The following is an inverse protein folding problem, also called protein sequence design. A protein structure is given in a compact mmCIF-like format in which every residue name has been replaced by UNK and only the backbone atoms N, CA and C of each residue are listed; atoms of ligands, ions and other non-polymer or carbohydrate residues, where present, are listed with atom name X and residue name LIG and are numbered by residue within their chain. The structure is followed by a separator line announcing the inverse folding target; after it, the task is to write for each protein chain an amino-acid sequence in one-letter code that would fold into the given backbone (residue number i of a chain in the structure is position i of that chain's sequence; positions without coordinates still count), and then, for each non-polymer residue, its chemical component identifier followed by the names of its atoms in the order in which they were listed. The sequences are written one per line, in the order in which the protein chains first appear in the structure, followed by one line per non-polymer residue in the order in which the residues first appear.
data_IF_852628446132
#
_entry.id   IF_852628446132
#
_cell.length_a   1.000
_cell.length_b   1.000
_cell.length_c   1.000
_cell.angle_alpha   90.00
_cell.angle_beta   90.00
_cell.angle_gamma   90.00
#
_symmetry.space_group_name_H-M   'P 1'
#
loop_
_entity.id
_entity.type
_entity.pdbx_description
1 polymer ?
#
# COMPACT_ATOMS: atom_id res chain seq x y z
N UNK A 1 3.15 -6.48 23.18
CA UNK A 1 3.05 -5.06 23.33
C UNK A 1 4.14 -4.19 23.25
N UNK A 2 4.49 -3.61 22.20
CA UNK A 2 5.77 -2.90 22.24
C UNK A 2 5.20 -1.68 22.92
N UNK A 3 6.33 -0.89 23.49
CA UNK A 3 6.40 0.28 24.06
C UNK A 3 5.85 1.30 22.95
N UNK A 4 5.35 2.78 23.60
CA UNK A 4 4.70 3.65 22.61
C UNK A 4 6.10 4.09 21.91
N UNK A 5 6.76 4.47 22.68
CA UNK A 5 8.32 4.88 21.91
C UNK A 5 9.14 4.38 20.78
N UNK A 6 9.07 2.89 20.96
CA UNK A 6 9.70 1.69 19.89
C UNK A 6 8.42 2.05 18.45
N UNK A 7 7.23 2.19 18.68
CA UNK A 7 6.63 1.80 17.74
C UNK A 7 6.65 3.88 16.71
N UNK A 8 6.51 4.38 18.18
CA UNK A 8 6.82 6.38 17.55
C UNK A 8 7.89 6.36 16.69
N UNK A 9 9.22 5.53 16.92
CA UNK A 9 10.68 5.71 16.28
C UNK A 9 10.19 4.75 14.69
N UNK A 10 9.47 4.29 14.52
CA UNK A 10 9.22 3.45 13.46
C UNK A 10 8.76 4.09 12.83
N UNK A 11 7.27 4.81 13.26
CA UNK A 11 6.75 6.12 12.36
C UNK A 11 7.14 6.77 11.62
N UNK A 12 8.37 7.23 12.74
CA UNK A 12 9.21 8.49 12.04
C UNK A 12 9.78 7.66 10.59
N UNK A 13 10.41 7.26 10.77
CA UNK A 13 11.26 6.40 9.88
C UNK A 13 10.87 6.04 8.70
N UNK A 14 9.33 5.55 8.86
CA UNK A 14 8.75 5.62 7.63
C UNK A 14 8.10 6.52 7.21
N UNK A 15 7.36 7.32 7.72
CA UNK A 15 7.15 9.11 7.41
C UNK A 15 8.29 9.71 6.01
N UNK A 16 9.62 9.71 7.10
CA UNK A 16 10.60 9.82 6.52
C UNK A 16 11.17 8.88 5.13
N UNK A 17 10.98 7.63 4.78
CA UNK A 17 11.39 6.95 4.41
C UNK A 17 10.48 7.09 2.47
N UNK A 18 9.06 6.92 3.29
CA UNK A 18 7.81 7.45 2.33
C UNK A 18 7.74 8.65 1.50
N UNK A 19 8.62 9.55 2.51
CA UNK A 19 8.66 10.92 2.02
C UNK A 19 9.61 11.50 0.80
N UNK A 20 10.57 10.47 1.32
CA UNK A 20 12.04 10.72 0.54
C UNK A 20 11.43 10.19 -1.24
N UNK A 21 10.76 8.85 -0.80
CA UNK A 21 10.40 8.09 -1.99
C UNK A 21 9.84 9.18 -3.12
N UNK A 22 8.46 9.89 -2.47
CA UNK A 22 7.59 10.56 -3.02
C UNK A 22 8.11 11.87 -3.87
N UNK A 23 9.44 12.62 -2.87
CA UNK A 23 10.03 13.28 -3.00
C UNK A 23 10.77 12.80 -4.70
N UNK A 24 11.49 12.04 -4.51
CA UNK A 24 12.34 11.70 -5.73
C UNK A 24 11.34 11.15 -7.01
N UNK A 25 10.46 10.60 -6.59
CA UNK A 25 9.22 9.92 -7.89
C UNK A 25 9.28 11.21 -8.59
N UNK A 26 8.37 12.68 -7.54
CA UNK A 26 8.26 13.65 -8.46
C UNK A 26 9.26 14.52 -8.93
N UNK A 27 9.92 14.34 -8.38
CA UNK A 27 11.89 15.00 -9.13
C UNK A 27 11.95 14.44 -10.36
N UNK A 28 12.05 12.67 -10.62
CA UNK A 28 12.22 12.25 -11.62
C UNK A 28 11.20 11.75 -12.60
N UNK A 29 9.66 12.10 -12.45
CA UNK A 29 8.84 11.98 -13.36
C UNK A 29 9.34 12.29 -14.90
N UNK A 30 8.74 11.87 -15.88
CA UNK A 30 9.64 11.89 -17.16
C UNK A 30 8.28 13.44 -17.50
N UNK A 31 7.03 13.38 -17.25
CA UNK A 31 6.06 13.97 -17.55
C UNK A 31 5.72 14.85 -16.29
N UNK A 32 5.54 16.18 -15.78
CA UNK A 32 4.86 16.78 -14.65
C UNK A 32 3.63 16.23 -14.32
N UNK A 33 3.11 15.84 -14.73
CA UNK A 33 1.19 14.97 -14.88
C UNK A 33 1.36 13.82 -14.69
N UNK A 34 2.49 13.01 -14.57
CA UNK A 34 2.14 11.07 -14.39
C UNK A 34 2.31 10.89 -12.95
N UNK A 35 3.01 12.02 -12.37
CA UNK A 35 2.13 11.67 -10.74
C UNK A 35 0.70 12.11 -10.64
N UNK A 36 0.27 13.24 -11.35
CA UNK A 36 -1.72 13.14 -11.25
C UNK A 36 -2.19 12.47 -11.51
N UNK A 37 -1.65 11.70 -12.77
CA UNK A 37 -2.25 10.40 -13.03
C UNK A 37 -2.93 9.20 -11.92
N UNK A 38 -1.22 8.76 -11.09
CA UNK A 38 -1.13 8.31 -10.40
C UNK A 38 -2.00 8.87 -8.90
N UNK A 39 -2.02 9.90 -8.77
CA UNK A 39 -2.80 10.32 -7.32
C UNK A 39 -4.25 10.16 -7.45
N UNK A 40 -4.54 10.39 -8.90
CA UNK A 40 -5.97 10.42 -9.41
C UNK A 40 -6.29 8.96 -9.69
N UNK A 41 -5.52 7.91 -9.79
CA UNK A 41 -6.05 6.19 -10.21
C UNK A 41 -6.05 6.03 -11.95
N UNK A 42 -5.83 7.31 -12.51
CA UNK A 42 -5.76 7.00 -13.59
C UNK A 42 -6.14 5.74 -14.50
N UNK A 43 -6.98 4.98 -15.01
CA UNK A 43 -7.00 4.06 -15.89
C UNK A 43 -7.53 3.69 -16.84
N UNK A 44 -7.15 3.14 -18.14
CA UNK A 44 -7.60 2.68 -19.28
C UNK A 44 -7.89 1.65 -19.29
N UNK A 45 -9.35 1.22 -19.08
CA UNK A 45 -10.76 0.24 -18.94
C UNK A 45 -11.30 0.43 -20.48
N UNK A 46 -11.10 -1.33 -21.74
CA UNK A 46 -11.65 -1.23 -22.60
C UNK A 46 -11.52 0.19 -23.31
N UNK A 47 -10.53 1.11 -23.67
CA UNK A 47 -10.24 1.80 -24.52
C UNK A 47 -10.98 3.35 -23.91
N UNK A 48 -11.40 3.29 -22.77
CA UNK A 48 -12.23 4.18 -22.22
C UNK A 48 -10.40 5.09 -20.75
N UNK A 49 -10.29 5.88 -20.79
CA UNK A 49 -9.82 6.95 -19.82
C UNK A 49 -10.53 7.10 -18.81
N UNK A 50 -10.34 6.76 -17.18
CA UNK A 50 -10.89 7.45 -16.05
C UNK A 50 -10.12 7.78 -15.24
N UNK A 51 -10.39 8.52 -14.68
CA UNK A 51 -10.00 9.39 -12.87
C UNK A 51 -10.89 8.68 -12.02
N UNK A 52 -10.48 8.60 -11.04
CA UNK A 52 -11.00 8.35 -9.52
C UNK A 52 -11.04 6.83 -9.31
N UNK A 53 -11.88 6.17 -8.20
CA UNK A 53 -11.89 4.99 -7.74
C UNK A 53 -11.83 3.88 -9.04
N UNK A 54 -12.65 3.95 -9.96
CA UNK A 54 -13.68 3.24 -11.05
C UNK A 54 -14.17 1.92 -10.30
N UNK A 55 -14.13 0.70 -10.84
CA UNK A 55 -14.30 -0.58 -10.68
C UNK A 55 -13.39 -0.94 -9.59
N UNK A 56 -12.26 -1.06 -9.97
CA UNK A 56 -11.02 -1.51 -9.08
C UNK A 56 -10.66 -0.75 -7.62
N UNK A 57 -11.02 0.80 -7.50
CA UNK A 57 -10.79 1.58 -6.51
C UNK A 57 -12.10 1.36 -6.09
N UNK A 58 -13.17 1.29 -6.26
CA UNK A 58 -14.47 0.71 -5.03
C UNK A 58 -14.38 -0.84 -4.56
N UNK A 59 -13.47 -1.48 -5.27
CA UNK A 59 -13.43 -2.78 -4.28
C UNK A 59 -12.52 -2.50 -3.51
N UNK A 60 -11.55 -2.09 -3.45
CA UNK A 60 -10.10 -1.65 -2.87
C UNK A 60 -10.79 -0.21 -1.74
N UNK A 61 -11.28 0.41 -1.80
CA UNK A 61 -12.56 1.12 -0.70
C UNK A 61 -12.44 0.26 0.00
N UNK A 62 -13.25 -0.48 0.12
CA UNK A 62 -14.00 -1.53 1.09
C UNK A 62 -12.98 -2.09 1.73
N UNK A 63 -11.68 -2.46 1.72
CA UNK A 63 -10.34 -3.31 1.49
C UNK A 63 -9.85 -2.46 2.46
N UNK A 64 -9.91 -1.13 2.31
CA UNK A 64 -8.91 0.26 2.96
C UNK A 64 -9.84 0.79 4.06
N UNK A 65 -11.31 1.03 3.98
CA UNK A 65 -11.88 1.06 4.99
C UNK A 65 -12.05 -0.11 5.77
N UNK A 66 -11.66 -1.21 5.56
CA UNK A 66 -11.80 -2.08 6.83
C UNK A 66 -10.55 -2.12 7.67
N UNK A 67 -9.37 -1.63 7.13
CA UNK A 67 -8.03 -1.57 7.75
C UNK A 67 -8.07 -0.48 8.65
N UNK A 68 -9.02 0.60 8.00
CA UNK A 68 -8.75 2.01 8.44
C UNK A 68 -9.43 1.42 10.15
N UNK A 69 -10.83 0.79 10.06
CA UNK A 69 -11.78 0.59 11.19
C UNK A 69 -10.85 -0.68 12.06
N UNK A 70 -10.49 -1.40 11.57
CA UNK A 70 -9.46 -2.21 12.50
C UNK A 70 -8.43 -1.61 13.13
N UNK A 71 -7.81 -0.47 12.98
CA UNK A 71 -6.22 0.35 13.18
C UNK A 71 -7.48 0.86 14.31
N UNK A 72 -8.38 1.95 14.04
CA UNK A 72 -9.43 2.22 15.05
C UNK A 72 -9.70 1.45 16.25
N UNK A 73 -10.22 0.28 15.95
CA UNK A 73 -10.79 -0.53 16.80
C UNK A 73 -9.68 -1.34 18.03
N UNK A 74 -8.27 -1.03 17.32
CA UNK A 74 -7.07 -1.83 17.94
C UNK A 74 -7.01 -1.26 19.59
N UNK A 75 -8.10 -0.91 20.45
CA UNK A 75 -7.29 -0.97 21.75
C UNK A 75 -7.77 -2.19 22.19
N UNK A 76 -6.85 -3.36 21.36
CA UNK A 76 -6.53 -4.56 22.27
C UNK A 76 -6.21 -4.44 23.44
N UNK A 77 -5.49 -3.54 23.85
CA UNK A 77 -4.87 -2.72 25.70
C UNK A 77 -5.82 -2.96 26.27
N UNK A 78 -7.05 -2.16 26.08
CA UNK A 78 -8.12 -1.66 27.20
C UNK A 78 -8.71 -3.42 26.78
N UNK A 79 -9.30 -3.97 26.28
CA UNK A 79 -10.30 -5.48 26.21
C UNK A 79 -9.49 -6.33 26.76
N UNK A 80 -8.01 -6.62 26.87
CA UNK A 80 -7.73 -7.84 27.64
C UNK A 80 -6.82 -6.93 29.19
N UNK A 81 -6.65 -5.67 29.13
CA UNK A 81 -7.24 -5.09 30.58
C UNK A 81 -8.24 -5.57 31.26
N UNK A 82 -9.21 -5.66 30.61
CA UNK A 82 -10.62 -5.95 31.58
C UNK A 82 -11.18 -6.92 31.14
N UNK A 83 -10.23 -8.18 30.70
CA UNK A 83 -10.67 -9.88 31.31
C UNK A 83 -10.37 -10.13 32.39
N UNK A 84 -10.93 -11.29 33.20
CA UNK A 84 -10.37 -11.50 34.18
C UNK A 84 -9.71 -12.73 34.20
N UNK A 85 -9.99 -13.31 32.89
CA UNK A 85 -9.28 -14.94 32.81
C UNK A 85 -8.10 -15.17 31.77
N UNK A 86 -6.56 -15.42 32.12
CA UNK A 86 -5.68 -15.83 31.38
C UNK A 86 -6.39 -16.53 29.65
N UNK A 87 -7.09 -17.29 30.04
CA UNK A 87 -7.85 -18.07 29.01
C UNK A 87 -8.48 -17.42 27.57
N UNK A 88 -9.22 -16.66 28.64
CA UNK A 88 -9.96 -15.43 27.82
C UNK A 88 -8.45 -14.23 26.95
N UNK A 89 -8.03 -14.21 27.92
CA UNK A 89 -7.06 -13.08 27.08
C UNK A 89 -5.98 -14.12 26.04
N UNK A 90 -5.83 -15.39 26.25
CA UNK A 90 -5.13 -16.09 25.39
C UNK A 90 -5.95 -16.16 24.20
N UNK A 91 -7.41 -16.13 24.58
CA UNK A 91 -7.97 -16.75 23.44
C UNK A 91 -7.75 -15.05 22.35
N UNK A 92 -8.42 -13.83 23.01
CA UNK A 92 -8.31 -12.82 22.43
C UNK A 92 -6.87 -12.19 21.46
N UNK A 93 -5.71 -12.87 22.30
CA UNK A 93 -4.19 -12.54 21.65
C UNK A 93 -4.27 -13.62 20.63
N UNK A 94 -5.10 -14.62 20.31
CA UNK A 94 -4.47 -15.47 19.27
C UNK A 94 -5.80 -15.04 18.16
N UNK A 95 -6.80 -14.96 18.51
CA UNK A 95 -7.96 -14.26 17.44
C UNK A 95 -7.48 -12.70 16.78
N UNK A 96 -6.78 -11.75 17.44
CA UNK A 96 -6.18 -10.61 17.03
C UNK A 96 -5.29 -11.48 15.64
N UNK A 97 -4.11 -12.25 16.60
CA UNK A 97 -2.64 -12.52 15.27
C UNK A 97 -3.73 -13.22 14.03
N UNK A 98 -4.58 -13.96 13.92
CA UNK A 98 -4.81 -13.96 12.89
C UNK A 98 -5.67 -12.76 11.87
N UNK A 99 -5.95 -11.72 12.51
CA UNK A 99 -6.95 -10.75 11.74
C UNK A 99 -5.35 -10.45 10.91
N UNK A 100 -4.60 -10.08 12.25
CA UNK A 100 -3.34 -9.13 11.78
C UNK A 100 -2.20 -9.49 10.25
N UNK A 101 -2.58 -11.41 10.19
CA UNK A 101 -1.81 -12.41 9.66
C UNK A 101 -3.11 -12.15 8.20
N UNK A 102 -4.19 -11.68 8.61
CA UNK A 102 -5.14 -11.88 7.46
C UNK A 102 -4.54 -10.46 6.65
N UNK A 103 -4.72 -9.37 7.59
CA UNK A 103 -4.43 -7.81 6.59
C UNK A 103 -3.45 -7.97 6.51
N UNK A 104 -2.26 -8.47 7.08
CA UNK A 104 -0.98 -8.69 6.29
C UNK A 104 -1.02 -9.11 4.79
N UNK A 105 -1.42 -10.79 5.04
CA UNK A 105 -1.42 -11.37 3.70
C UNK A 105 -2.35 -10.14 2.74
N UNK A 106 -3.74 -9.64 3.27
CA UNK A 106 -4.29 -9.11 1.80
C UNK A 106 -3.50 -7.64 1.25
N UNK A 107 -2.67 -7.23 2.90
CA UNK A 107 -1.75 -5.63 2.21
C UNK A 107 -1.19 -6.06 0.73
N UNK A 108 -0.15 -7.29 0.79
CA UNK A 108 0.54 -8.08 0.01
C UNK A 108 0.15 -9.06 -1.16
N UNK A 109 -0.89 -8.43 -1.62
CA UNK A 109 -1.77 -9.43 -2.21
C UNK A 109 -2.55 -8.38 -3.13
N UNK A 110 -3.47 -7.57 -2.33
CA UNK A 110 -4.03 -6.30 -3.31
C UNK A 110 -3.46 -5.81 -4.33
N UNK A 111 -3.87 -5.94 -5.35
CA UNK A 111 -3.49 -4.92 -6.80
C UNK A 111 -3.36 -3.69 -6.89
N UNK A 112 -4.16 -2.37 -5.89
CA UNK A 112 -4.23 -1.54 -5.56
C UNK A 112 -2.71 -1.00 -4.68
N UNK A 113 -2.26 -1.53 -3.30
CA UNK A 113 -0.91 -1.78 -2.77
C UNK A 113 0.42 -1.59 -3.87
N UNK A 114 0.11 -2.85 -4.26
CA UNK A 114 1.13 -3.66 -5.73
C UNK A 114 1.36 -2.43 -6.23
N UNK A 115 0.22 -2.02 -6.91
CA UNK A 115 0.20 -0.74 -8.34
C UNK A 115 0.82 0.61 -7.85
N UNK A 116 0.38 1.21 -6.72
CA UNK A 116 0.87 2.17 -5.74
C UNK A 116 2.32 1.81 -6.28
N UNK A 117 3.14 0.94 -5.70
CA UNK A 117 4.44 0.97 -5.03
C UNK A 117 5.03 0.69 -6.76
N UNK A 118 4.44 0.06 -7.37
CA UNK A 118 4.87 -0.44 -8.85
C UNK A 118 5.39 1.48 -9.56
N UNK A 119 4.26 2.03 -9.54
CA UNK A 119 4.11 3.05 -9.74
C UNK A 119 5.20 4.23 -9.59
N UNK A 120 4.91 4.29 -8.23
CA UNK A 120 6.67 4.98 -7.54
C UNK A 120 7.89 4.56 -7.86
N UNK A 121 8.18 3.05 -8.15
CA UNK A 121 9.59 2.28 -8.76
C UNK A 121 9.27 3.08 -10.12
N UNK A 122 8.41 2.83 -10.81
CA UNK A 122 8.70 3.57 -12.15
C UNK A 122 9.68 5.16 -12.28
N UNK A 123 7.90 5.73 -11.50
CA UNK A 123 8.71 7.47 -11.32
C UNK A 123 9.96 7.54 -10.59
N UNK A 124 10.52 6.96 -10.12
CA UNK A 124 12.16 6.96 -9.59
C UNK A 124 12.93 6.62 -10.76
N UNK A 125 12.59 5.66 -11.88
CA UNK A 125 13.77 5.19 -12.94
C UNK A 125 13.23 6.08 -13.74
N UNK A 126 12.53 6.97 -13.53
CA UNK A 126 12.08 8.29 -14.80
C UNK A 126 10.90 7.41 -15.78
N UNK A 127 10.44 6.57 -15.76
CA UNK A 127 8.92 6.03 -16.24
C UNK A 127 7.72 6.39 -16.63
N UNK A 128 7.17 6.90 -17.31
CA UNK A 128 6.10 7.47 -17.54
C UNK A 128 4.85 6.29 -16.76
N UNK A 129 3.79 6.70 -16.67
CA UNK A 129 2.59 6.67 -15.93
C UNK A 129 2.20 5.21 -16.91
N UNK A 130 2.31 4.29 -16.36
CA UNK A 130 1.65 2.76 -16.81
C UNK A 130 -0.16 3.09 -17.00
N UNK A 131 -1.01 3.81 -17.67
CA UNK A 131 -2.42 3.56 -17.83
C UNK A 131 -3.12 1.78 -17.56
N UNK A 132 -2.25 0.91 -18.53
CA UNK A 132 -2.45 -0.49 -18.31
C UNK A 132 -1.68 -1.12 -17.14
N UNK A 133 -1.05 -0.96 -16.29
CA UNK A 133 -0.69 -1.78 -15.32
C UNK A 133 -1.02 -2.82 -14.95
N UNK A 134 -0.56 -3.97 -14.65
CA UNK A 134 -0.57 -4.93 -14.74
C UNK A 134 0.27 -5.96 -13.43
N UNK A 135 -0.38 -6.43 -12.19
CA UNK A 135 0.15 -7.13 -11.57
C UNK A 135 0.32 -8.55 -11.73
N UNK A 136 1.12 -8.74 -11.26
CA UNK A 136 1.45 -10.56 -12.00
C UNK A 136 0.28 -11.45 -11.10
N UNK A 137 -0.38 -12.71 -11.62
CA UNK A 137 -0.91 -13.30 -10.65
C UNK A 137 -0.24 -13.92 -9.93
N UNK A 138 0.69 -14.60 -10.58
CA UNK A 138 2.02 -15.79 -10.08
C UNK A 138 3.46 -14.93 -10.12
N UNK A 139 4.49 -15.50 -8.95
CA UNK A 139 5.54 -14.96 -8.31
C UNK A 139 5.78 -13.65 -8.19
N UNK A 140 4.38 -13.22 -6.99
CA UNK A 140 4.67 -11.97 -6.78
C UNK A 140 5.60 -11.76 -5.83
N UNK A 141 6.40 -12.80 -5.26
CA UNK A 141 7.39 -12.73 -4.42
C UNK A 141 8.62 -11.84 -5.78
N UNK A 142 8.74 -12.45 -6.65
CA UNK A 142 9.63 -11.73 -7.56
C UNK A 142 9.29 -10.37 -8.21
N UNK A 143 8.06 -10.02 -7.71
CA UNK A 143 7.88 -8.77 -8.45
C UNK A 143 8.08 -8.10 -7.83
N UNK A 144 7.67 -7.85 -5.93
CA UNK A 144 7.83 -7.02 -4.76
C UNK A 144 9.40 -7.08 -4.84
N UNK A 145 10.50 -8.13 -4.86
CA UNK A 145 11.57 -7.88 -4.66
C UNK A 145 12.58 -7.55 -5.76
N UNK A 146 12.46 -8.42 -6.75
CA UNK A 146 13.06 -8.27 -7.99
C UNK A 146 12.94 -7.14 -8.86
N UNK A 147 11.41 -6.48 -8.88
CA UNK A 147 10.93 -5.25 -9.74
C UNK A 147 10.85 -4.25 -8.93
N UNK A 148 9.94 -4.73 -7.84
CA UNK A 148 9.63 -2.74 -6.90
C UNK A 148 11.10 -2.66 -6.28
N UNK A 149 11.34 -3.67 -5.37
CA UNK A 149 12.40 -3.53 -4.39
C UNK A 149 13.40 -3.08 -4.61
N UNK A 150 13.87 -3.84 -5.93
CA UNK A 150 15.38 -3.22 -6.59
C UNK A 150 15.66 -2.24 -7.30
N UNK A 151 14.48 -1.54 -7.59
CA UNK A 151 14.26 0.24 -8.11
C UNK A 151 14.78 0.84 -6.98
N UNK A 152 14.29 0.62 -5.71
CA UNK A 152 15.04 1.39 -4.32
C UNK A 152 15.76 1.42 -3.98
N UNK A 153 16.36 0.06 -3.61
CA UNK A 153 17.85 -0.20 -3.16
C UNK A 153 18.86 0.27 -4.38
N UNK A 154 18.53 0.65 -5.82
CA UNK A 154 19.32 1.06 -6.65
C UNK A 154 19.39 2.49 -6.82
N UNK A 155 18.29 3.11 -6.02
CA UNK A 155 18.04 4.70 -5.59
C UNK A 155 18.46 5.51 -4.45
N UNK A 156 19.15 3.81 -3.25
CA UNK A 156 19.72 4.17 -2.15
C UNK A 156 18.05 4.57 -1.50
N UNK A 157 16.94 4.51 -1.80
CA UNK A 157 15.83 4.82 -0.46
C UNK A 157 15.28 3.92 0.38
N UNK A 158 15.37 4.40 2.15
CA UNK A 158 15.43 3.73 3.01
C UNK A 158 13.85 2.99 3.20
N UNK A 159 13.16 3.07 2.36
CA UNK A 159 11.96 1.95 1.41
C UNK A 159 12.23 0.56 1.79
N UNK A 160 13.30 0.40 0.60
CA UNK A 160 13.85 -0.86 0.22
C UNK A 160 13.89 -1.62 1.41
N UNK A 161 14.70 -1.30 2.89
CA UNK A 161 15.12 -1.53 3.85
C UNK A 161 13.60 -2.14 4.55
N UNK A 162 12.64 -1.54 4.24
CA UNK A 162 11.51 -1.24 4.93
C UNK A 162 10.72 -2.39 4.77
N UNK A 163 10.77 -2.03 3.39
CA UNK A 163 10.06 -3.44 2.45
C UNK A 163 10.36 -5.04 2.51
N UNK A 164 12.29 -5.28 2.53
CA UNK A 164 13.11 -6.28 3.11
C UNK A 164 12.42 -6.55 4.77
N UNK A 165 12.13 -5.66 5.59
CA UNK A 165 12.34 -6.19 7.12
C UNK A 165 10.53 -6.46 7.12
N UNK A 166 9.33 -6.21 6.11
CA UNK A 166 8.26 -6.18 6.39
C UNK A 166 7.32 -7.25 5.70
N UNK A 167 8.13 -7.46 4.04
CA UNK A 167 7.58 -8.23 3.00
C UNK A 167 8.45 -10.25 3.14
N UNK A 168 7.67 -11.01 3.67
CA UNK A 168 8.04 -12.39 4.12
C UNK A 168 7.47 -13.42 2.84
N UNK A 169 7.33 -13.71 1.67
CA UNK A 169 6.89 -14.27 0.71
C UNK A 169 6.27 -15.84 1.61
N UNK A 170 7.52 -16.73 2.30
CA UNK A 170 6.83 -17.98 2.93
C UNK A 170 6.01 -17.71 4.34
N UNK A 171 6.03 -16.88 4.81
CA UNK A 171 5.36 -16.49 5.53
C UNK A 171 3.82 -15.55 5.09
N UNK A 172 3.98 -14.81 4.37
CA UNK A 172 2.50 -14.65 3.82
C UNK A 172 1.68 -16.25 2.93
N UNK A 173 2.06 -16.81 2.57
CA UNK A 173 1.72 -18.26 1.92
C UNK A 173 1.78 -19.33 2.81
N UNK A 174 2.34 -19.37 4.22
CA UNK A 174 2.15 -20.15 5.18
C UNK A 174 0.63 -19.83 5.74
N UNK A 175 0.58 -18.81 5.83
CA UNK A 175 -0.92 -17.86 6.57
C UNK A 175 -1.82 -18.49 5.08
N UNK A 176 -1.76 -18.20 3.85
CA UNK A 176 -2.85 -18.11 2.82
C UNK A 176 -3.22 -19.83 2.70
N UNK A 177 -2.41 -20.87 3.11
CA UNK A 177 -2.68 -21.91 2.89
C UNK A 177 -2.73 -22.73 4.40
N UNK A 178 -3.07 -22.13 5.36
CA UNK A 178 -3.63 -22.31 6.64
C UNK A 178 -1.93 -23.59 7.57
N UNK A 179 -0.98 -23.02 7.10
CA UNK A 179 0.44 -23.86 7.71
C UNK A 179 1.02 -23.19 7.98
N UNK A 180 0.33 -22.85 9.44
CA UNK A 180 1.11 -22.45 10.58
C UNK A 180 0.06 -22.76 11.67
N UNK A 181 0.66 -22.71 13.00
CA UNK A 181 0.28 -22.80 14.38
C UNK A 181 0.64 -22.10 14.96
N UNK A 182 -0.13 -21.36 15.85
CA UNK A 182 -0.05 -20.16 17.52
C UNK A 182 0.00 -21.09 18.34
N UNK A 183 1.30 -21.19 19.23
CA UNK A 183 1.66 -22.13 20.27
C UNK A 183 2.97 -21.30 21.14
N UNK A 184 2.69 -21.06 22.72
CA UNK A 184 4.24 -20.58 23.25
C UNK A 184 4.58 -19.14 22.97
N UNK A 185 3.59 -18.28 22.48
CA UNK A 185 3.94 -16.88 22.02
C UNK A 185 4.99 -16.76 20.67
N UNK A 186 4.61 -17.98 19.73
CA UNK A 186 5.28 -18.34 18.80
C UNK A 186 4.48 -18.34 17.60
N UNK A 187 4.85 -18.17 16.91
CA UNK A 187 3.99 -18.77 15.65
C UNK A 187 4.70 -19.71 14.49
N UNK A 188 4.33 -20.66 14.47
CA UNK A 188 5.24 -21.68 14.05
C UNK A 188 4.46 -21.92 12.73
N UNK A 189 5.86 -22.32 11.47
CA UNK A 189 5.79 -22.26 10.02
C UNK A 189 5.80 -23.63 9.62
N UNK A 190 4.58 -24.46 8.95
CA UNK A 190 4.68 -25.69 8.72
C UNK A 190 5.04 -26.14 7.20
N UNK A 191 5.47 -24.73 6.42
CA UNK A 191 5.78 -24.63 5.04
C UNK A 191 7.27 -24.68 5.02
N UNK A 192 8.02 -24.23 6.07
CA UNK A 192 9.50 -24.33 6.06
C UNK A 192 9.94 -25.68 5.32
N UNK A 193 11.32 -25.40 4.76
CA UNK A 193 12.12 -26.72 3.35
C UNK A 193 13.24 -26.63 4.26
N UNK A 194 13.79 -26.00 4.66
CA UNK A 194 15.42 -26.11 5.55
C UNK A 194 16.51 -24.74 4.56
N UNK A 195 15.65 -24.17 3.94
CA UNK A 195 16.63 -23.22 3.17
C UNK A 195 16.93 -22.10 3.77
N UNK A 196 18.00 -21.39 3.88
CA UNK A 196 18.63 -20.18 4.82
C UNK A 196 17.63 -19.14 4.58
N UNK A 197 16.88 -18.33 3.98
CA UNK A 197 16.13 -17.23 3.71
C UNK A 197 14.67 -17.60 4.26
N UNK A 198 14.15 -19.37 4.98
CA UNK A 198 12.86 -19.69 5.12
C UNK A 198 13.03 -19.35 6.91
N UNK A 199 11.77 -18.79 7.41
CA UNK A 199 11.78 -18.70 8.80
C UNK A 199 10.84 -19.91 9.37
N UNK A 200 11.79 -20.94 9.97
CA UNK A 200 10.96 -21.83 10.97
C UNK A 200 9.66 -21.34 11.74
N UNK A 201 9.91 -19.97 12.31
CA UNK A 201 9.42 -19.67 13.07
C UNK A 201 9.77 -18.45 13.49
N UNK A 202 8.29 -17.33 14.32
CA UNK A 202 8.54 -16.14 14.60
C UNK A 202 7.77 -15.46 15.78
N UNK A 203 8.51 -14.85 16.84
CA UNK A 203 7.91 -15.10 17.66
C UNK A 203 6.65 -13.51 17.83
N UNK A 204 5.49 -13.76 18.62
CA UNK A 204 4.78 -12.77 18.27
C UNK A 204 5.33 -11.18 18.86
N UNK A 205 6.20 -11.18 19.39
CA UNK A 205 6.49 -9.77 19.26
C UNK A 205 7.42 -9.42 17.98
N UNK A 206 7.95 -10.31 17.09
CA UNK A 206 8.52 -9.95 16.12
C UNK A 206 7.80 -9.69 14.93
N UNK A 207 7.13 -10.73 15.13
CA UNK A 207 5.79 -10.39 13.94
C UNK A 207 5.05 -9.33 14.50
N UNK A 208 4.42 -8.75 15.56
CA UNK A 208 3.64 -7.61 15.71
C UNK A 208 4.91 -6.30 15.35
N UNK A 209 5.74 -6.14 15.18
CA UNK A 209 6.90 -5.18 14.90
C UNK A 209 6.59 -4.94 13.19
N UNK A 210 6.67 -6.51 12.98
CA UNK A 210 6.36 -6.29 11.24
C UNK A 210 5.17 -6.02 10.70
N UNK A 211 4.01 -6.53 11.39
CA UNK A 211 2.29 -6.14 10.89
C UNK A 211 2.47 -4.36 11.33
N UNK A 212 2.73 -3.86 12.34
CA UNK A 212 2.77 -2.64 12.61
C UNK A 212 3.32 -1.75 11.36
N UNK A 213 5.03 -2.26 11.10
CA UNK A 213 5.49 -1.08 9.64
C UNK A 213 4.77 -1.96 8.60
N UNK A 214 4.40 -2.26 8.21
CA UNK A 214 3.77 -3.18 6.94
C UNK A 214 2.50 -2.14 7.32
N UNK A 215 1.45 -2.08 7.80
CA UNK A 215 0.76 -1.06 7.87
C UNK A 215 0.80 0.33 7.66
N UNK A 216 1.71 0.69 8.53
CA UNK A 216 2.20 2.11 8.68
C UNK A 216 2.80 2.71 7.30
N UNK A 217 3.50 1.83 6.71
CA UNK A 217 4.04 1.88 5.25
C UNK A 217 2.94 2.29 4.26
N UNK A 218 1.93 1.44 4.22
CA UNK A 218 0.73 1.15 3.41
C UNK A 218 -0.31 2.49 3.58
N UNK A 219 -0.65 2.81 5.13
CA UNK A 219 -1.34 4.15 5.51
C UNK A 219 0.02 5.26 5.18
N UNK A 220 1.24 5.29 5.32
CA UNK A 220 1.71 6.41 5.32
C UNK A 220 2.00 6.78 3.17
N UNK A 221 2.11 5.97 2.42
CA UNK A 221 1.63 5.54 1.06
C UNK A 221 0.37 6.51 0.66
N UNK A 222 -0.90 6.09 0.88
CA UNK A 222 -1.89 6.30 1.34
C UNK A 222 -1.96 8.15 1.58
N UNK A 223 -1.67 8.21 2.86
CA UNK A 223 -1.40 10.28 3.29
C UNK A 223 -1.05 10.73 2.31
N UNK A 224 0.65 10.07 1.87
CA UNK A 224 1.44 11.39 0.90
C UNK A 224 0.57 11.59 -0.42
N UNK A 225 -0.41 10.51 -0.54
CA UNK A 225 -1.38 10.80 -2.10
C UNK A 225 -2.11 11.61 -1.62
N UNK A 226 -3.14 11.35 -0.31
CA UNK A 226 -4.27 11.99 -0.40
C UNK A 226 -3.46 13.89 -0.45
N UNK A 227 -2.63 14.00 0.50
CA UNK A 227 -2.07 15.29 0.51
C UNK A 227 -2.02 16.07 -0.45
N UNK A 228 -0.57 15.31 -1.60
CA UNK A 228 -0.71 15.58 -2.87
C UNK A 228 -1.71 16.06 -3.30
N UNK A 229 -3.02 15.36 -3.55
CA UNK A 229 -4.13 15.62 -4.09
C UNK A 229 -4.65 16.81 -3.85
N UNK A 230 -4.78 16.95 -2.47
CA UNK A 230 -5.50 18.00 -2.37
C UNK A 230 -4.52 19.41 -2.41
N UNK A 231 -3.11 19.38 -2.65
CA UNK A 231 -2.67 20.14 -2.70
C UNK A 231 -2.44 20.97 -4.43
N UNK A 232 -2.65 19.80 -5.10
CA UNK A 232 -2.58 19.66 -6.88
C UNK A 232 -4.17 20.51 -6.61
N UNK A 233 -5.15 20.17 -6.23
CA UNK A 233 -6.53 20.68 -6.24
C UNK A 233 -7.04 22.28 -6.01
N UNK A 234 -6.18 22.70 -5.22
CA UNK A 234 -5.87 24.18 -4.38
C UNK A 234 -5.44 24.30 -5.64
N UNK A 235 -4.44 24.39 -5.94
CA UNK A 235 -3.30 25.29 -6.50
C UNK A 235 -3.49 24.88 -8.14
N UNK A 236 -3.79 24.21 -8.45
CA UNK A 236 -3.86 23.67 -10.21
C UNK A 236 -5.64 22.94 -10.81
N UNK A 237 -6.38 23.50 -9.83
CA UNK A 237 -8.15 22.91 -10.51
C UNK A 237 -8.24 22.40 -12.02
N UNK A 238 -7.27 22.51 -13.04
CA UNK A 238 -7.45 22.35 -14.20
C UNK A 238 -5.97 21.77 -14.87
N UNK A 239 -5.63 21.32 -15.28
CA UNK A 239 -4.85 20.06 -15.62
C UNK A 239 -4.51 19.25 -16.86
N UNK A 240 -4.01 19.82 -17.30
CA UNK A 240 -3.51 19.00 -18.69
C UNK A 240 -2.80 17.53 -18.79
N UNK A 241 -3.64 16.30 -18.48
CA UNK A 241 -2.26 14.96 -18.43
C UNK A 241 -2.14 14.50 -20.08
N UNK A 242 -0.94 13.91 -19.92
CA UNK A 242 -0.81 12.62 -20.81
C UNK A 242 -1.86 11.55 -21.02
N UNK A 243 -3.20 11.56 -21.97
CA UNK A 243 -3.79 9.90 -21.85
C UNK A 243 -3.99 9.43 -23.21
N UNK A 244 -3.65 7.50 -23.15
CA UNK A 244 -3.77 6.98 -24.44
C UNK A 244 -4.98 6.87 -24.55
N UNK A 245 -5.11 7.15 -26.50
CA UNK A 245 -5.70 7.06 -27.45
C UNK A 245 -6.30 5.55 -27.27
N UNK A 246 -7.54 5.35 -28.11
CA UNK A 246 -8.01 4.36 -28.05
C UNK A 246 -7.37 2.79 -28.81
N UNK A 247 -5.71 3.34 -28.92
CA UNK A 247 -4.80 2.47 -29.42
C UNK A 247 -3.65 3.25 -28.54
N UNK A 248 -3.10 2.42 -27.66
CA UNK A 248 -2.25 2.95 -26.33
C UNK A 248 -0.67 3.33 -26.72
N UNK A 249 -0.61 2.80 -28.35
CA UNK A 249 0.47 3.62 -29.28
C UNK A 249 0.92 5.25 -29.16
N UNK A 250 -0.85 6.16 -28.74
CA UNK A 250 -0.59 7.46 -29.04
C UNK A 250 -1.02 8.09 -27.83
N UNK A 251 -0.71 8.75 -27.47
CA UNK A 251 -1.05 9.71 -26.38
C UNK A 251 -1.41 11.47 -26.96
N UNK A 252 -2.37 11.84 -26.35
CA UNK A 252 -2.80 13.32 -26.68
C UNK A 252 -2.98 13.97 -25.21
N UNK A 253 -2.92 15.10 -24.79
CA UNK A 253 -3.48 15.85 -24.06
C UNK A 253 -4.59 16.07 -23.86
N UNK A 254 -5.04 15.99 -22.64
CA UNK A 254 -6.19 16.08 -22.56
C UNK A 254 -7.01 16.77 -20.49
N UNK A 255 -7.09 17.89 -20.89
CA UNK A 255 -7.70 18.82 -19.66
C UNK A 255 -8.58 18.12 -19.05
N UNK A 256 -8.42 17.99 -17.24
CA UNK A 256 -8.77 17.21 -16.00
C UNK A 256 -9.47 18.33 -15.54
N UNK A 257 -10.45 18.21 -14.23
CA UNK A 257 -10.93 19.44 -13.86
C UNK A 257 -11.24 19.07 -12.68
N UNK A 258 -10.34 19.46 -11.34
CA UNK A 258 -10.99 18.93 -10.41
C UNK A 258 -12.39 18.76 -10.11
N UNK A 259 -13.09 17.98 -9.39
CA UNK A 259 -14.26 18.07 -9.07
C UNK A 259 -14.04 17.91 -7.81
N UNK A 260 -15.00 18.70 -7.01
CA UNK A 260 -14.91 19.31 -5.28
C UNK A 260 -15.83 18.02 -4.81
N UNK A 261 -17.02 18.01 -5.39
CA UNK A 261 -18.09 16.78 -5.02
C UNK A 261 -17.37 15.25 -4.81
N UNK A 262 -16.64 15.19 -6.13
CA UNK A 262 -16.04 13.78 -6.15
C UNK A 262 -14.73 13.40 -5.23
N UNK A 263 -14.34 14.44 -5.22
CA UNK A 263 -12.94 14.75 -4.82
C UNK A 263 -11.70 14.30 -5.26
N UNK A 264 -12.06 14.09 -6.78
CA UNK A 264 -10.76 13.61 -7.56
C UNK A 264 -10.77 14.45 -8.89
N UNK A 265 -9.86 14.22 -9.68
CA UNK A 265 -9.62 15.17 -10.94
C UNK A 265 -10.72 14.00 -12.06
N UNK A 266 -11.53 14.95 -13.07
CA UNK A 266 -12.47 14.05 -13.90
C UNK A 266 -12.17 14.95 -15.37
N UNK A 267 -12.53 13.88 -16.62
CA UNK A 267 -12.47 14.81 -17.70
C UNK A 267 -13.74 15.48 -17.91
N UNK A 268 -14.88 15.51 -16.98
CA UNK A 268 -16.21 16.25 -17.11
C UNK A 268 -16.00 17.56 -16.45
N UNK A 269 -15.98 18.67 -17.15
CA UNK A 269 -16.02 20.05 -16.77
C UNK A 269 -17.19 20.43 -16.12
N UNK A 270 -17.19 19.89 -14.91
CA UNK A 270 -18.29 20.18 -14.04
C UNK A 270 -18.04 21.84 -13.69
N UNK A 271 -18.55 22.42 -14.51
CA UNK A 271 -18.89 23.99 -14.39
C UNK A 271 -19.18 24.03 -12.62
N UNK A 272 -18.52 24.44 -11.87
CA UNK A 272 -18.98 25.56 -10.63
C UNK A 272 -20.19 26.28 -10.80
N UNK A 273 -21.39 25.56 -10.69
CA UNK A 273 -22.80 26.52 -11.13
C UNK A 273 -23.09 26.19 -9.37
N UNK A 274 -22.41 26.25 -8.30
CA UNK A 274 -23.20 26.86 -6.82
C UNK A 274 -24.10 27.93 -7.68
N UNK A 275 -25.03 27.37 -7.51
CA UNK A 275 -26.62 28.13 -7.48
C UNK A 275 -26.55 28.59 -5.83
#
# INVERSE_FOLDING_TARGET
MHNKDTVLKYRKRIFKAVEELFNLAIKNQETMDDIVCFLCNGQNNYGYNMFGPGERGITDRHQSEFLIDFMNTSEESVLLANLNSDKEKERLERYSLNIELMIYSHLWEMEWSLSNLMHLANFVEGIQYDWKLKIPWQEKWEFITKTIRAVFEKSNLDIANLLKETYHSQLRNAFAHGQYGLSWKIIQLYNFTGKSYELSAITFEDWEVRFIKTVDIFIEIANQKFQLLKKYSIEKPVLRVWTPVKYPTRFRRTEIYWDEYAGYYSFNKNVLKTT
#
